data_IF_922177311070
#
_entry.id   IF_922177311070
#
_cell.length_a   1.000
_cell.length_b   1.000
_cell.length_c   1.000
_cell.angle_alpha   90.00
_cell.angle_beta   90.00
_cell.angle_gamma   90.00
#
_symmetry.space_group_name_H-M   'P 1'
#
loop_
_entity.id
_entity.type
_entity.pdbx_description
1 polymer ?
#
# COMPACT_ATOMS: atom_id res chain seq x y z
N UNK A 1 -24.72 10.73 15.21
CA UNK A 1 -25.18 8.96 14.89
C UNK A 1 -24.11 8.12 15.59
N UNK A 2 -24.47 6.91 15.84
CA UNK A 2 -23.50 5.85 16.87
C UNK A 2 -22.68 5.19 15.38
N UNK A 3 -21.84 5.48 15.10
CA UNK A 3 -21.01 4.44 13.90
C UNK A 3 -21.23 3.39 14.67
N UNK A 4 -22.26 2.79 13.37
CA UNK A 4 -21.98 1.18 13.74
C UNK A 4 -21.19 0.86 12.71
N UNK A 5 -20.96 -0.74 13.16
CA UNK A 5 -19.44 -1.70 12.40
C UNK A 5 -20.17 -1.52 10.81
N UNK A 6 -18.72 -1.28 9.53
CA UNK A 6 -19.65 -1.69 8.82
C UNK A 6 -20.06 -3.22 8.32
N UNK A 7 -20.95 -3.11 7.25
CA UNK A 7 -21.68 -4.18 7.36
C UNK A 7 -21.59 -4.79 5.77
N UNK A 8 -22.14 -5.51 5.00
CA UNK A 8 -21.85 -6.17 3.81
C UNK A 8 -23.21 -5.32 3.12
N UNK A 9 -24.30 -5.28 3.91
CA UNK A 9 -25.72 -4.29 3.04
C UNK A 9 -25.37 -2.99 2.47
N UNK A 10 -24.03 -1.92 3.05
CA UNK A 10 -23.36 -1.14 3.34
C UNK A 10 -23.04 -0.78 1.59
N UNK A 11 -22.66 -2.16 0.67
CA UNK A 11 -22.27 -1.97 -0.37
C UNK A 11 -22.93 -2.85 -1.38
N UNK A 12 -22.97 -2.05 -2.43
CA UNK A 12 -23.54 -2.65 -3.71
C UNK A 12 -22.25 -3.49 -4.35
N UNK A 13 -22.45 -5.05 -5.11
CA UNK A 13 -21.05 -5.30 -5.55
C UNK A 13 -21.64 -5.24 -6.85
N UNK A 14 -20.38 -4.34 -8.13
CA UNK A 14 -21.01 -4.07 -9.46
C UNK A 14 -19.82 -5.04 -10.44
N UNK A 15 -18.53 -5.24 -10.27
CA UNK A 15 -17.93 -6.48 -11.04
C UNK A 15 -16.97 -7.42 -10.07
N UNK A 16 -16.74 -7.95 -10.54
CA UNK A 16 -15.62 -9.11 -10.31
C UNK A 16 -14.29 -8.62 -11.24
N UNK A 17 -13.39 -7.89 -10.05
CA UNK A 17 -11.80 -8.13 -10.81
C UNK A 17 -11.02 -8.77 -10.92
N UNK A 18 -10.51 -9.73 -10.21
CA UNK A 18 -9.94 -10.84 -10.00
C UNK A 18 -9.62 -12.06 -8.91
N UNK A 19 -8.69 -12.92 -9.03
CA UNK A 19 -8.25 -13.89 -7.74
C UNK A 19 -7.09 -14.15 -7.71
N UNK A 20 -6.69 -13.72 -6.16
CA UNK A 20 -5.84 -13.97 -5.63
C UNK A 20 -5.36 -15.30 -4.94
N UNK A 21 -4.40 -15.52 -4.59
CA UNK A 21 -4.18 -17.07 -4.21
C UNK A 21 -5.25 -17.03 -2.62
N UNK A 22 -5.37 -16.38 -1.44
CA UNK A 22 -6.45 -16.53 -0.84
C UNK A 22 -7.52 -15.27 -0.72
N UNK A 23 -7.85 -15.01 -2.02
CA UNK A 23 -8.90 -13.70 -2.12
C UNK A 23 -9.41 -13.46 -3.38
N UNK A 24 -10.57 -13.27 -3.55
CA UNK A 24 -11.34 -12.99 -4.52
C UNK A 24 -11.54 -10.84 -4.57
N UNK A 25 -11.51 -10.60 -5.54
CA UNK A 25 -11.30 -8.99 -5.87
C UNK A 25 -12.48 -8.50 -6.41
N UNK A 26 -13.51 -7.69 -5.72
CA UNK A 26 -14.56 -7.19 -6.51
C UNK A 26 -14.71 -5.50 -6.38
N UNK A 27 -15.60 -4.95 -7.37
CA UNK A 27 -15.23 -3.49 -7.69
C UNK A 27 -16.71 -3.32 -6.56
N UNK A 28 -16.91 -2.58 -5.48
CA UNK A 28 -18.43 -2.23 -4.96
C UNK A 28 -18.13 -0.49 -4.91
N UNK A 29 -19.95 -0.23 -4.74
CA UNK A 29 -19.72 0.97 -4.72
C UNK A 29 -20.72 1.41 -3.05
N UNK A 30 -20.19 2.11 -2.31
CA UNK A 30 -21.33 2.23 -0.55
C UNK A 30 -22.35 2.77 -1.11
N UNK A 31 -23.59 2.63 -0.51
CA UNK A 31 -24.79 2.82 -0.38
C UNK A 31 -25.43 3.94 0.16
N UNK A 32 -24.66 3.98 1.71
CA UNK A 32 -24.71 4.65 3.38
C UNK A 32 -23.92 5.15 3.92
N UNK A 33 -24.05 6.28 4.79
CA UNK A 33 -22.79 6.83 5.42
C UNK A 33 -22.38 8.01 4.96
N UNK A 34 -20.86 8.28 4.89
CA UNK A 34 -20.04 9.97 4.52
C UNK A 34 -19.96 9.69 2.99
N UNK A 35 -19.50 8.51 2.63
CA UNK A 35 -19.03 8.38 1.34
C UNK A 35 -19.49 7.65 0.23
N UNK A 36 -21.27 8.20 0.33
CA UNK A 36 -22.18 7.19 -0.17
C UNK A 36 -21.65 7.43 -1.92
N UNK A 37 -21.94 6.78 -2.44
CA UNK A 37 -21.76 6.94 -3.93
C UNK A 37 -20.45 6.35 -4.05
N UNK A 38 -19.23 6.48 -3.32
CA UNK A 38 -17.81 5.84 -3.75
C UNK A 38 -17.83 4.74 -3.80
N UNK A 39 -17.10 4.50 -5.05
CA UNK A 39 -16.32 3.27 -5.48
C UNK A 39 -15.05 2.82 -4.89
N UNK A 40 -15.14 1.34 -4.47
CA UNK A 40 -13.88 0.71 -3.57
C UNK A 40 -13.55 -0.88 -4.25
N UNK A 41 -12.17 -1.36 -4.22
CA UNK A 41 -12.08 -2.66 -4.33
C UNK A 41 -12.11 -3.28 -3.13
N UNK A 42 -13.31 -4.26 -3.19
CA UNK A 42 -13.26 -5.24 -1.87
C UNK A 42 -12.53 -6.23 -2.03
N UNK A 43 -11.73 -6.73 -1.31
CA UNK A 43 -10.76 -7.73 -1.03
C UNK A 43 -11.35 -8.74 -0.28
N UNK A 44 -12.21 -9.62 -0.69
CA UNK A 44 -12.75 -11.08 0.49
C UNK A 44 -11.63 -12.38 0.30
N UNK A 45 -11.56 -12.09 1.70
CA UNK A 45 -10.39 -13.26 2.02
C UNK A 45 -11.10 -14.74 1.68
N UNK A 46 -10.86 -15.95 1.57
CA UNK A 46 -10.80 -17.24 1.61
C UNK A 46 -10.22 -18.17 2.92
N UNK A 47 -10.16 -18.21 4.15
CA UNK A 47 -10.10 -19.08 4.77
C UNK A 47 -9.83 -20.11 4.59
N UNK A 48 -8.85 -20.49 3.72
CA UNK A 48 -8.73 -22.01 3.74
C UNK A 48 -8.20 -22.83 3.98
N UNK A 49 -7.04 -22.26 5.11
CA UNK A 49 -6.03 -23.22 5.81
C UNK A 49 -5.06 -21.60 6.65
N UNK A 50 -4.59 -22.53 7.25
CA UNK A 50 -3.37 -21.60 8.61
C UNK A 50 -2.87 -20.34 7.72
N UNK A 51 -2.31 -20.72 6.63
CA UNK A 51 -1.41 -19.81 6.07
C UNK A 51 -2.30 -18.77 5.19
N UNK A 52 -3.43 -18.81 4.95
CA UNK A 52 -4.53 -17.73 4.60
C UNK A 52 -5.05 -16.68 5.74
N UNK A 53 -5.06 -17.58 7.24
CA UNK A 53 -5.28 -16.80 8.57
C UNK A 53 -4.30 -16.24 8.65
N UNK A 54 -3.06 -16.44 8.49
CA UNK A 54 -1.75 -15.49 9.04
C UNK A 54 -1.65 -14.04 7.97
N UNK A 55 -1.71 -14.56 6.86
CA UNK A 55 -1.95 -13.44 5.63
C UNK A 55 -3.30 -12.54 5.85
N UNK A 56 -4.19 -12.95 6.23
CA UNK A 56 -4.78 -11.56 6.74
C UNK A 56 -5.11 -11.09 7.42
N UNK A 57 -4.37 -11.33 9.00
CA UNK A 57 -4.21 -10.72 10.20
C UNK A 57 -2.78 -9.92 10.06
N UNK A 58 -1.73 -10.38 9.10
CA UNK A 58 -0.49 -9.50 8.86
C UNK A 58 -0.76 -8.11 8.36
N UNK A 59 -1.75 -8.60 6.59
CA UNK A 59 -2.00 -7.35 5.86
C UNK A 59 -3.35 -6.65 6.75
N UNK A 60 -3.92 -6.84 7.77
CA UNK A 60 -4.65 -6.06 8.35
C UNK A 60 -3.83 -5.28 9.21
N UNK A 61 -3.09 -5.94 10.02
CA UNK A 61 -1.98 -5.07 10.90
C UNK A 61 -1.10 -4.06 10.37
N UNK A 62 -0.99 -4.51 9.02
CA UNK A 62 0.07 -3.75 8.42
C UNK A 62 -0.67 -2.04 7.51
N UNK A 63 -2.00 -2.48 7.21
CA UNK A 63 -3.00 -1.69 6.87
C UNK A 63 -3.92 -0.83 7.44
N UNK A 64 -3.76 -1.24 8.81
CA UNK A 64 -4.59 -0.38 9.78
C UNK A 64 -2.90 0.61 10.61
N UNK A 65 -2.20 -0.17 10.76
CA UNK A 65 -0.90 0.97 10.54
C UNK A 65 -0.24 1.60 9.65
N UNK A 66 -0.79 1.65 8.33
CA UNK A 66 -0.66 2.77 7.46
C UNK A 66 -1.90 4.23 7.68
N UNK A 67 -3.24 3.35 8.03
CA UNK A 67 -4.25 4.32 7.77
C UNK A 67 -3.99 4.94 9.11
N UNK A 68 -3.39 4.96 9.98
CA UNK A 68 -3.40 5.94 11.49
C UNK A 68 -1.88 6.46 11.13
N UNK A 69 -0.76 6.59 10.24
CA UNK A 69 0.27 7.53 10.02
C UNK A 69 -0.53 8.76 9.70
N UNK A 70 0.13 10.00 10.58
CA UNK A 70 0.42 11.22 9.84
C UNK A 70 0.19 11.79 8.47
N UNK A 71 1.11 10.92 8.05
CA UNK A 71 1.33 11.14 6.51
C UNK A 71 0.92 9.47 5.49
N UNK A 72 -0.31 9.73 4.76
CA UNK A 72 -0.77 8.76 3.90
C UNK A 72 -0.26 8.85 2.60
N UNK A 73 0.78 7.77 2.29
CA UNK A 73 1.39 8.08 0.98
C UNK A 73 0.68 7.47 0.10
N UNK A 74 0.33 8.32 -1.29
CA UNK A 74 -0.43 7.91 -2.08
C UNK A 74 0.10 6.30 -3.34
N UNK A 75 1.40 6.15 -2.71
CA UNK A 75 2.09 5.49 -3.44
C UNK A 75 2.02 3.60 -2.74
N UNK A 76 0.86 3.59 -1.59
CA UNK A 76 0.51 2.42 -0.92
C UNK A 76 -1.16 2.42 -0.78
N UNK A 77 -1.40 1.04 -0.76
CA UNK A 77 -3.11 0.87 -0.45
C UNK A 77 -4.05 1.41 1.31
N UNK A 78 -4.99 2.19 0.61
CA UNK A 78 -5.71 2.79 1.78
C UNK A 78 -6.64 2.23 2.33
N UNK A 79 -6.30 1.30 3.61
CA UNK A 79 -7.37 0.41 4.24
C UNK A 79 -8.86 1.35 4.54
N UNK A 80 -10.31 1.37 3.61
CA UNK A 80 -11.11 2.67 3.98
C UNK A 80 -11.86 1.64 5.07
N UNK A 81 -12.60 0.39 4.51
CA UNK A 81 -13.06 -0.41 5.59
C UNK A 81 -12.58 -1.52 5.80
N UNK A 82 -12.68 -2.35 6.96
CA UNK A 82 -12.37 -3.99 6.93
C UNK A 82 -13.32 -4.88 8.19
N UNK A 83 -14.27 -6.08 7.42
CA UNK A 83 -15.44 -6.38 7.91
C UNK A 83 -15.03 -7.77 8.16
N UNK A 84 -15.88 -8.73 9.48
CA UNK A 84 -16.08 -10.13 9.62
C UNK A 84 -17.19 -10.02 10.05
N UNK A 85 -17.86 -11.13 9.38
CA UNK A 85 -19.10 -11.60 9.26
C UNK A 85 -19.55 -12.93 8.88
N UNK A 86 -20.01 -13.62 9.38
CA UNK A 86 -19.95 -14.95 9.10
C UNK A 86 -19.01 -15.54 8.76
N UNK A 87 -17.68 -15.34 8.99
CA UNK A 87 -16.71 -16.65 8.79
C UNK A 87 -16.45 -16.10 7.25
N UNK A 88 -16.52 -14.40 6.94
CA UNK A 88 -16.21 -13.86 5.68
C UNK A 88 -15.14 -12.71 6.11
N UNK A 89 -14.06 -12.43 5.56
CA UNK A 89 -13.21 -11.69 6.45
C UNK A 89 -12.73 -10.73 4.63
N UNK A 90 -13.32 -9.00 4.86
CA UNK A 90 -13.21 -8.55 3.94
C UNK A 90 -12.43 -7.79 4.29
N UNK A 91 -11.74 -6.54 3.30
CA UNK A 91 -11.07 -5.45 3.28
C UNK A 91 -11.67 -4.22 2.10
N UNK A 92 -11.95 -3.37 2.25
CA UNK A 92 -12.48 -2.49 1.53
C UNK A 92 -11.50 -1.30 1.45
N UNK A 93 -10.85 -1.26 -0.03
CA UNK A 93 -9.75 -0.92 -0.13
C UNK A 93 -10.09 0.55 -1.00
N UNK A 94 -8.99 1.47 -0.95
CA UNK A 94 -9.03 2.63 -2.20
C UNK A 94 -9.45 1.64 -3.61
N UNK A 95 -10.36 2.26 -4.68
CA UNK A 95 -10.08 1.81 -6.20
C UNK A 95 -8.84 1.74 -6.83
N UNK A 96 -8.06 0.96 -7.71
CA UNK A 96 -6.99 1.57 -8.04
C UNK A 96 -8.13 1.13 -9.77
N UNK A 97 -7.18 1.20 -11.10
CA UNK A 97 -8.12 1.14 -12.20
C UNK A 97 -8.10 -0.48 -12.78
N UNK A 98 -7.72 -1.14 -12.04
CA UNK A 98 -7.71 -2.66 -12.37
C UNK A 98 -6.80 -3.53 -13.48
N UNK A 99 -5.92 -2.99 -13.48
CA UNK A 99 -5.07 -3.28 -14.62
C UNK A 99 -3.31 -2.95 -13.29
N UNK A 100 -2.56 -3.99 -13.49
CA UNK A 100 -0.99 -3.58 -12.97
C UNK A 100 0.27 -3.69 -13.85
N UNK A 101 1.59 -3.50 -13.60
CA UNK A 101 2.69 -2.92 -14.14
C UNK A 101 2.58 -4.16 -15.22
N UNK A 102 2.18 -5.60 -14.79
CA UNK A 102 2.25 -7.00 -16.18
C UNK A 102 1.40 -6.97 -16.70
N UNK A 103 0.28 -6.29 -16.68
CA UNK A 103 -0.55 -6.01 -17.85
C UNK A 103 -0.25 -5.11 -18.64
N UNK A 104 0.95 -3.84 -17.76
CA UNK A 104 1.78 -3.11 -19.28
C UNK A 104 2.08 -3.60 -19.77
N UNK A 105 3.68 -4.53 -19.23
CA UNK A 105 4.51 -5.02 -19.91
C UNK A 105 4.23 -6.47 -20.92
N UNK A 106 3.09 -6.88 -21.09
CA UNK A 106 2.28 -7.74 -21.63
C UNK A 106 1.95 -7.10 -22.85
N UNK A 107 0.95 -5.57 -22.88
CA UNK A 107 0.80 -4.88 -23.65
C UNK A 107 2.40 -4.06 -24.27
N UNK A 108 2.88 -3.53 -23.72
CA UNK A 108 4.05 -3.13 -24.72
C UNK A 108 5.40 -3.62 -24.66
N UNK A 109 5.30 -4.92 -24.45
CA UNK A 109 6.50 -5.70 -24.30
C UNK A 109 7.88 -5.06 -22.70
N UNK A 110 8.58 -4.32 -23.51
CA UNK A 110 9.50 -3.39 -22.75
C UNK A 110 9.41 -1.98 -22.55
N UNK A 111 9.68 -1.33 -21.56
CA UNK A 111 9.25 0.01 -21.18
C UNK A 111 10.81 0.11 -21.78
N UNK A 112 10.93 2.06 -21.90
CA UNK A 112 12.11 2.49 -22.62
C UNK A 112 12.69 3.02 -21.34
N UNK A 113 13.98 3.25 -21.09
CA UNK A 113 15.22 3.32 -19.56
C UNK A 113 14.49 4.95 -19.17
N UNK A 114 13.53 6.06 -20.05
CA UNK A 114 12.26 7.05 -19.51
C UNK A 114 11.65 6.81 -18.82
N UNK A 115 11.20 5.64 -19.20
CA UNK A 115 9.43 5.05 -18.72
C UNK A 115 9.81 4.41 -17.48
N UNK A 116 10.87 3.82 -17.60
CA UNK A 116 11.33 2.67 -16.60
C UNK A 116 11.48 3.39 -14.74
N UNK A 117 12.56 4.76 -15.54
CA UNK A 117 12.99 5.51 -14.36
C UNK A 117 11.42 6.14 -13.80
N UNK A 118 10.27 6.70 -14.23
CA UNK A 118 8.82 7.42 -13.88
C UNK A 118 8.57 6.15 -12.65
N UNK A 119 8.21 5.16 -13.15
CA UNK A 119 7.42 4.06 -12.64
C UNK A 119 8.62 3.70 -11.28
N UNK A 120 9.90 3.23 -11.39
CA UNK A 120 10.71 3.30 -10.48
C UNK A 120 10.41 4.12 -9.35
N UNK A 121 10.51 5.58 -9.86
CA UNK A 121 10.41 6.61 -9.01
C UNK A 121 9.59 6.29 -7.61
N UNK A 122 8.29 6.15 -8.18
CA UNK A 122 7.39 6.08 -7.60
C UNK A 122 6.86 4.84 -6.70
N UNK A 123 7.32 3.68 -7.81
CA UNK A 123 7.62 2.65 -6.80
C UNK A 123 8.58 2.58 -5.32
N UNK A 124 9.58 3.61 -5.42
CA UNK A 124 10.47 3.90 -4.57
C UNK A 124 9.77 4.75 -3.63
N UNK A 125 8.96 5.57 -3.53
CA UNK A 125 8.24 7.02 -3.11
C UNK A 125 7.18 5.59 -2.13
N UNK A 126 6.67 4.35 -2.55
CA UNK A 126 6.26 3.24 -1.98
C UNK A 126 6.68 2.63 -0.67
N UNK A 127 7.79 2.14 -1.21
CA UNK A 127 8.78 1.23 -0.44
C UNK A 127 9.39 2.47 0.50
N UNK A 128 10.19 3.64 0.30
CA UNK A 128 10.68 4.46 1.39
C UNK A 128 9.43 4.70 2.42
N UNK A 129 7.92 4.81 1.94
CA UNK A 129 7.16 5.19 3.50
C UNK A 129 7.42 3.73 4.49
N UNK A 130 6.88 2.44 3.22
CA UNK A 130 6.83 0.96 4.50
C UNK A 130 8.25 0.50 5.40
N UNK A 131 9.61 1.14 4.57
CA UNK A 131 10.55 0.98 5.58
C UNK A 131 10.82 2.42 6.27
N UNK A 132 10.17 3.31 6.00
CA UNK A 132 10.09 4.20 7.80
C UNK A 132 9.28 3.69 8.55
N UNK A 133 8.65 2.92 8.24
CA UNK A 133 8.00 1.95 9.73
C UNK A 133 8.36 0.77 9.70
N UNK A 134 9.53 0.57 9.32
CA UNK A 134 10.16 -0.83 9.22
C UNK A 134 9.43 -1.85 8.91
N UNK A 135 8.31 -1.96 7.96
CA UNK A 135 7.92 -2.70 7.47
C UNK A 135 8.79 -3.12 5.55
N UNK A 136 9.04 -4.56 5.78
CA UNK A 136 9.47 -5.04 4.02
C UNK A 136 8.74 -5.31 3.32
N UNK A 137 8.49 -4.97 2.05
CA UNK A 137 7.34 -5.58 1.38
C UNK A 137 7.86 -7.07 1.09
N UNK A 138 8.57 -7.71 0.59
CA UNK A 138 9.08 -9.09 0.60
C UNK A 138 8.22 -9.59 -0.82
N UNK A 139 7.54 -8.86 -1.67
CA UNK A 139 6.83 -9.26 -3.10
C UNK A 139 6.55 -7.97 -3.99
N UNK A 140 7.89 -7.46 -4.13
CA UNK A 140 8.01 -6.47 -4.78
C UNK A 140 7.91 -7.10 -6.67
N UNK A 141 7.17 -7.19 -7.20
CA UNK A 141 7.04 -7.77 -8.34
C UNK A 141 6.07 -6.64 -8.84
N UNK A 142 5.61 -6.72 -11.14
CA UNK A 142 4.70 -6.36 -11.83
C UNK A 142 3.47 -6.43 -11.97
N UNK A 143 2.94 -7.90 -10.60
CA UNK A 143 1.32 -8.23 -10.56
C UNK A 143 1.21 -6.86 -8.99
N UNK A 144 1.76 -6.68 -8.64
CA UNK A 144 2.08 -6.47 -6.82
C UNK A 144 1.88 -4.53 -7.60
N UNK A 145 2.75 -4.11 -8.47
CA UNK A 145 2.08 -2.20 -8.62
C UNK A 145 1.31 -2.15 -9.24
N UNK A 146 0.12 -1.75 -9.26
CA UNK A 146 -1.28 -1.41 -9.16
C UNK A 146 -1.36 0.15 -10.28
N UNK A 147 -1.97 0.26 -11.12
CA UNK A 147 -2.33 1.30 -11.80
C UNK A 147 -4.03 2.46 -11.28
N UNK A 148 -3.25 3.46 -10.69
CA UNK A 148 -4.43 4.42 -10.88
C UNK A 148 -5.25 4.56 -12.31
N UNK A 149 -6.59 5.43 -12.12
CA UNK A 149 -7.00 5.45 -13.33
C UNK A 149 -6.33 6.93 -14.14
N UNK A 150 -5.21 7.06 -13.57
CA UNK A 150 -4.56 8.72 -14.30
C UNK A 150 -3.00 8.32 -14.57
N UNK A 151 -2.88 6.56 -14.33
CA UNK A 151 -1.39 6.38 -15.08
C UNK A 151 -0.05 6.30 -13.69
N UNK A 152 -0.86 6.76 -12.48
CA UNK A 152 -0.06 6.81 -11.57
C UNK A 152 -0.03 5.39 -11.06
N UNK A 153 1.21 5.05 -10.18
CA UNK A 153 1.30 3.39 -9.54
C UNK A 153 0.81 3.57 -8.13
N UNK A 154 0.65 2.53 -7.57
CA UNK A 154 1.00 2.42 -5.81
C UNK A 154 1.33 0.65 -6.16
N UNK A 155 2.15 0.46 -4.78
CA UNK A 155 2.42 -0.89 -4.70
C UNK A 155 1.55 -1.56 -3.58
N UNK A 156 1.07 -2.30 -4.04
CA UNK A 156 -0.06 -3.29 -3.40
C UNK A 156 0.07 -4.62 -2.92
N UNK A 157 -0.62 -5.65 -2.28
CA UNK A 157 -1.01 -7.09 -1.45
C UNK A 157 0.34 -6.71 -0.38
N UNK A 158 -0.25 -6.89 0.60
CA UNK A 158 1.05 -6.06 1.84
C UNK A 158 0.52 -7.98 2.60
N UNK A 159 0.11 -8.65 2.30
CA UNK A 159 -0.29 -10.53 3.07
C UNK A 159 1.23 -11.44 3.28
N UNK A 160 2.25 -10.55 2.61
CA UNK A 160 3.43 -11.36 2.95
C UNK A 160 4.48 -10.09 3.22
N UNK A 161 3.94 -8.88 3.52
CA UNK A 161 5.16 -8.07 3.96
C UNK A 161 5.41 -8.69 5.92
N UNK A 162 6.70 -7.71 6.13
CA UNK A 162 7.42 -8.38 7.57
C UNK A 162 7.41 -7.01 8.31
N UNK A 163 7.02 -6.61 9.27
CA UNK A 163 7.02 -5.88 10.05
C UNK A 163 8.45 -6.64 11.30
N UNK A 164 9.54 -5.56 11.24
CA UNK A 164 10.86 -6.10 11.83
C UNK A 164 10.93 -4.92 13.15
N UNK A 165 9.94 -4.07 13.53
CA UNK A 165 9.29 -3.28 14.73
C UNK A 165 9.04 -4.08 15.89
N UNK A 166 8.51 -5.21 15.82
CA UNK A 166 8.38 -6.31 16.16
C UNK A 166 9.02 -6.88 17.56
N UNK A 167 10.64 -6.67 16.98
CA UNK A 167 11.55 -7.71 17.22
C UNK A 167 10.97 -8.89 17.91
N UNK A 168 10.50 -9.47 17.15
CA UNK A 168 10.22 -10.99 17.00
C UNK A 168 11.34 -11.75 16.03
N UNK A 169 11.83 -12.92 16.34
CA UNK A 169 12.41 -13.27 15.36
C UNK A 169 11.77 -14.00 14.35
N UNK A 170 12.20 -13.83 12.94
CA UNK A 170 11.18 -14.74 11.91
C UNK A 170 11.34 -15.66 12.32
N UNK A 171 10.09 -16.32 11.55
CA UNK A 171 9.56 -17.94 11.36
C UNK A 171 9.64 -18.20 10.13
N UNK A 172 10.10 -19.82 9.79
CA UNK A 172 9.99 -20.05 8.29
C UNK A 172 9.02 -19.64 7.43
N UNK A 173 7.84 -19.16 7.91
CA UNK A 173 6.60 -18.87 7.21
C UNK A 173 6.59 -17.22 6.95
N UNK A 174 7.56 -16.39 7.46
CA UNK A 174 7.59 -15.10 7.51
C UNK A 174 9.24 -14.88 5.75
N UNK A 175 9.52 -16.03 5.65
CA UNK A 175 10.62 -15.92 4.64
C UNK A 175 9.37 -16.34 3.34
N UNK A 176 8.93 -15.39 2.86
CA UNK A 176 7.90 -15.45 1.41
C UNK A 176 8.32 -14.65 0.64
N UNK A 177 7.49 -14.69 -0.40
CA UNK A 177 7.87 -14.23 -1.68
C UNK A 177 7.60 -15.10 -3.03
N UNK A 178 7.46 -14.50 -4.30
CA UNK A 178 7.92 -14.69 -5.56
C UNK A 178 8.91 -15.26 -6.12
N UNK A 179 9.23 -17.08 -6.34
CA UNK A 179 11.11 -16.80 -6.18
C UNK A 179 11.74 -16.25 -7.16
N UNK A 180 10.84 -16.14 -8.27
CA UNK A 180 11.20 -15.38 -9.11
C UNK A 180 11.82 -13.42 -9.16
N UNK A 181 11.60 -13.07 -7.93
CA UNK A 181 12.15 -11.44 -7.64
C UNK A 181 12.46 -11.31 -5.99
N UNK A 182 12.48 -12.90 -5.37
CA UNK A 182 12.73 -12.79 -4.10
C UNK A 182 14.40 -13.26 -3.79
N UNK A 183 14.95 -12.20 -2.86
CA UNK A 183 16.11 -11.73 -2.12
C UNK A 183 16.83 -13.68 -1.84
N UNK A 184 18.15 -13.91 -2.48
CA UNK A 184 18.47 -14.58 -1.96
C UNK A 184 18.98 -15.24 -0.31
N UNK A 185 19.22 -13.62 0.67
CA UNK A 185 19.07 -14.39 1.77
C UNK A 185 17.36 -14.67 2.26
N UNK A 186 16.69 -14.29 1.46
CA UNK A 186 15.06 -14.07 2.17
C UNK A 186 14.82 -16.17 1.60
N UNK A 187 15.24 -16.45 0.44
CA UNK A 187 15.17 -18.08 -0.46
C UNK A 187 16.04 -18.59 1.06
N UNK A 188 16.90 -17.83 1.06
CA UNK A 188 17.73 -19.13 2.35
C UNK A 188 17.44 -18.93 3.84
N UNK A 189 16.48 -18.16 4.44
CA UNK A 189 15.84 -18.17 5.02
C UNK A 189 16.50 -17.70 6.71
N UNK A 190 17.50 -17.29 5.98
CA UNK A 190 18.36 -16.25 6.70
C UNK A 190 17.98 -15.54 7.29
N UNK A 191 17.99 -13.89 6.82
CA UNK A 191 17.74 -12.42 7.18
C UNK A 191 16.53 -11.78 6.59
N UNK A 192 15.17 -10.98 7.18
CA UNK A 192 14.55 -10.17 6.74
C UNK A 192 15.48 -9.16 6.81
N UNK A 193 15.92 -7.91 5.53
CA UNK A 193 16.27 -6.77 5.84
C UNK A 193 15.43 -5.73 4.86
N UNK A 194 15.37 -4.90 5.00
CA UNK A 194 14.74 -3.68 3.62
C UNK A 194 15.44 -3.72 2.52
N UNK A 195 16.48 -4.04 2.23
CA UNK A 195 17.51 -4.54 1.45
C UNK A 195 17.14 -5.44 0.57
N UNK A 196 16.28 -6.62 1.25
CA UNK A 196 15.37 -7.38 0.12
C UNK A 196 14.76 -7.07 -1.05
N UNK A 197 14.14 -6.15 -0.31
CA UNK A 197 13.08 -5.31 -1.15
C UNK A 197 13.67 -4.43 -2.74
N UNK A 198 14.81 -4.11 -2.11
CA UNK A 198 16.09 -3.42 -3.15
C UNK A 198 16.50 -3.85 -4.23
N UNK A 199 16.36 -5.51 -4.29
CA UNK A 199 16.79 -6.58 -4.50
C UNK A 199 15.50 -6.73 -6.03
N UNK A 200 14.19 -7.23 -4.98
CA UNK A 200 13.38 -7.46 -6.11
C UNK A 200 13.08 -6.13 -7.02
N UNK A 201 13.30 -4.74 -6.38
CA UNK A 201 13.06 -4.03 -7.05
C UNK A 201 13.88 -3.76 -8.50
N UNK A 202 15.79 -4.28 -7.83
CA UNK A 202 16.38 -4.60 -9.23
C UNK A 202 15.79 -5.66 -10.28
N UNK A 203 15.56 -6.66 -10.26
CA UNK A 203 14.84 -7.54 -10.78
C UNK A 203 13.65 -7.34 -11.61
N UNK A 204 12.84 -6.31 -11.10
CA UNK A 204 11.19 -5.96 -11.56
C UNK A 204 11.89 -4.83 -12.75
N UNK A 205 13.01 -3.85 -12.25
CA UNK A 205 13.77 -2.58 -13.43
C UNK A 205 14.20 -3.60 -14.58
N UNK A 206 14.64 -4.42 -14.34
CA UNK A 206 15.45 -5.72 -15.07
C UNK A 206 14.24 -6.14 -16.50
N UNK A 207 13.26 -6.48 -15.63
CA UNK A 207 12.39 -6.76 -16.55
C UNK A 207 11.86 -6.26 -17.38
N UNK A 208 11.28 -4.83 -16.63
CA UNK A 208 10.67 -3.91 -17.43
C UNK A 208 11.19 -3.21 -18.43
N UNK A 209 12.72 -3.24 -18.42
CA UNK A 209 14.06 -3.28 -19.69
C UNK A 209 14.22 -4.10 -20.56
N UNK A 210 14.26 -5.43 -20.38
CA UNK A 210 14.63 -6.36 -20.97
C UNK A 210 13.27 -7.65 -21.37
N UNK A 211 12.25 -7.46 -20.62
CA UNK A 211 11.64 -8.42 -20.60
C UNK A 211 12.51 -9.62 -19.41
N UNK A 212 11.64 -10.99 -19.36
CA UNK A 212 11.74 -11.84 -18.38
C UNK A 212 13.52 -12.14 -18.59
N UNK A 213 14.02 -11.99 -17.23
CA UNK A 213 14.99 -11.91 -16.84
C UNK A 213 15.65 -13.63 -16.45
N UNK A 214 14.80 -14.80 -16.40
CA UNK A 214 15.19 -16.04 -16.96
C UNK A 214 13.53 -16.68 -17.40
N UNK A 215 13.73 -18.22 -17.74
CA UNK A 215 12.84 -18.64 -17.94
C UNK A 215 12.41 -19.18 -16.85
N UNK A 216 11.25 -19.48 -16.60
CA UNK A 216 10.81 -20.16 -15.50
C UNK A 216 11.08 -21.82 -15.41
N UNK A 217 11.61 -22.22 -14.27
CA UNK A 217 11.81 -23.50 -13.82
C UNK A 217 10.55 -24.70 -14.29
N UNK A 218 11.19 -25.87 -14.20
CA UNK A 218 10.61 -26.79 -14.33
C UNK A 218 9.62 -27.20 -13.33
N UNK A 219 10.08 -26.91 -11.90
CA UNK A 219 9.15 -27.04 -10.84
C UNK A 219 9.39 -25.70 -9.65
N UNK A 220 9.02 -25.75 -8.66
CA UNK A 220 8.97 -24.93 -7.60
C UNK A 220 10.45 -24.73 -6.99
N UNK A 221 10.76 -25.88 -6.82
CA UNK A 221 11.98 -26.25 -5.35
C UNK A 221 13.29 -26.07 -6.73
N UNK A 222 13.17 -26.21 -7.96
CA UNK A 222 14.30 -25.20 -8.72
C UNK A 222 14.77 -23.77 -9.08
N UNK A 223 13.11 -23.45 -8.95
CA UNK A 223 13.00 -21.89 -8.76
C UNK A 223 13.51 -21.52 -7.61
N UNK A 224 13.16 -21.72 -6.56
CA UNK A 224 13.31 -21.57 -5.02
C UNK A 224 15.29 -21.70 -4.91
N UNK A 225 15.75 -22.65 -5.99
CA UNK A 225 17.12 -23.30 -5.86
C UNK A 225 17.97 -22.34 -6.18
N UNK A 226 17.56 -21.61 -7.63
CA UNK A 226 18.09 -20.30 -8.11
C UNK A 226 17.88 -19.21 -7.53
N UNK A 227 16.65 -18.94 -6.68
CA UNK A 227 16.79 -18.23 -5.87
C UNK A 227 17.53 -17.66 -4.52
N UNK A 228 17.93 -19.05 -3.96
CA UNK A 228 18.88 -19.13 -3.31
C UNK A 228 20.17 -18.79 -3.63
N UNK A 229 20.66 -19.29 -5.02
CA UNK A 229 21.79 -18.67 -5.58
C UNK A 229 22.08 -17.55 -5.57
N UNK A 230 21.24 -16.56 -5.85
CA UNK A 230 20.79 -15.30 -6.52
C UNK A 230 21.46 -15.05 -7.98
N UNK A 231 21.19 -15.98 -8.47
CA UNK A 231 21.61 -16.06 -9.95
C UNK A 231 20.92 -15.76 -10.89
N UNK A 232 21.03 -14.40 -11.61
CA UNK A 232 20.30 -13.82 -12.94
C UNK A 232 21.19 -13.44 -14.34
N UNK A 233 20.48 -13.16 -15.31
CA UNK A 233 20.73 -13.29 -16.50
C UNK A 233 20.04 -12.03 -17.28
N UNK A 234 20.79 -10.73 -16.75
CA UNK A 234 20.02 -9.72 -17.60
C UNK A 234 20.53 -9.85 -19.59
N UNK A 235 19.49 -10.13 -20.15
CA UNK A 235 19.54 -10.19 -21.71
C UNK A 235 19.92 -8.82 -21.75
N UNK A 236 21.13 -8.63 -22.58
CA UNK A 236 21.18 -7.44 -23.59
C UNK A 236 21.99 -6.36 -22.14
N UNK A 237 22.18 -7.17 -21.19
CA UNK A 237 22.65 -5.99 -20.14
C UNK A 237 24.12 -4.79 -20.86
N UNK A 238 24.68 -5.04 -21.69
CA UNK A 238 25.60 -4.81 -22.61
C UNK A 238 25.05 -3.36 -23.47
N UNK A 239 24.52 -3.68 -23.83
CA UNK A 239 23.42 -3.16 -24.69
C UNK A 239 22.28 -1.75 -23.97
N UNK A 240 22.18 -2.16 -22.51
CA UNK A 240 21.66 -1.18 -21.49
C UNK A 240 22.77 0.87 -21.48
N UNK A 241 22.04 1.54 -21.00
CA UNK A 241 22.90 2.94 -20.70
C UNK A 241 23.98 2.64 -19.39
N UNK A 242 24.63 2.86 -19.37
CA UNK A 242 25.68 3.00 -18.08
C UNK A 242 25.37 3.32 -17.30
N UNK A 243 24.65 4.16 -16.80
CA UNK A 243 23.73 4.51 -15.36
C UNK A 243 22.61 3.17 -14.91
N UNK A 244 22.04 2.55 -16.30
CA UNK A 244 21.26 2.03 -15.73
C UNK A 244 21.87 0.08 -15.18
N UNK A 245 23.37 -0.11 -16.20
CA UNK A 245 24.06 -0.97 -15.68
C UNK A 245 24.68 -1.15 -14.34
N UNK A 246 25.16 0.28 -13.61
CA UNK A 246 25.46 0.55 -12.29
C UNK A 246 24.42 0.30 -11.70
N UNK A 247 22.97 0.72 -11.83
CA UNK A 247 22.08 0.40 -10.80
C UNK A 247 22.00 -1.15 -10.65
N UNK A 248 21.94 -1.70 -11.83
CA UNK A 248 21.71 -3.42 -11.66
C UNK A 248 23.14 -3.90 -10.82
N UNK A 249 24.19 -3.37 -11.03
CA UNK A 249 25.64 -3.96 -10.23
C UNK A 249 25.42 -3.61 -8.94
N UNK A 250 24.20 -2.32 -8.24
CA UNK A 250 24.11 -1.81 -6.80
C UNK A 250 22.93 -2.69 -6.28
N UNK A 251 21.94 -3.19 -7.03
CA UNK A 251 20.52 -3.48 -6.47
C UNK A 251 20.76 -5.27 -6.15
N UNK A 252 21.77 -5.37 -7.36
CA UNK A 252 21.58 -7.21 -7.76
C UNK A 252 22.93 -7.34 -6.98
N UNK A 253 23.68 -7.46 -5.63
CA UNK A 253 24.46 -7.70 -4.98
C UNK A 253 24.02 -9.43 -4.00
N UNK A 254 24.49 -10.00 -4.16
CA UNK A 254 24.48 -11.13 -3.65
C UNK A 254 24.13 -11.40 -1.56
N UNK A 255 25.07 -10.67 -1.47
CA UNK A 255 25.20 -10.18 -0.23
C UNK A 255 24.32 -9.36 0.47
N UNK A 256 23.39 -9.19 0.99
CA UNK A 256 22.14 -7.91 1.28
C UNK A 256 22.89 -6.71 1.91
N UNK A 257 23.56 -7.24 2.93
CA UNK A 257 24.69 -5.64 3.26
C UNK A 257 25.60 -5.23 2.83
N UNK A 258 25.23 -5.41 1.19
CA UNK A 258 26.17 -4.60 -0.11
C UNK A 258 25.54 -3.96 -0.73
N UNK A 259 24.45 -4.32 -0.46
CA UNK A 259 23.30 -3.26 -1.34
C UNK A 259 23.21 -2.04 -0.26
N UNK A 260 22.70 -0.77 -1.35
CA UNK A 260 22.12 0.20 -0.48
C UNK A 260 20.87 0.21 -0.56
N UNK A 261 20.60 1.13 1.09
CA UNK A 261 19.06 1.24 1.38
C UNK A 261 18.26 2.11 0.41
N UNK A 262 17.43 2.26 0.31
CA UNK A 262 16.48 3.48 -0.65
C UNK A 262 17.29 4.37 -0.90
N UNK A 263 17.48 5.20 0.36
CA UNK A 263 18.35 6.88 0.24
C UNK A 263 19.44 6.35 -0.61
N UNK A 264 20.58 5.59 -0.56
CA UNK A 264 21.60 5.06 -1.57
C UNK A 264 21.16 4.95 -2.74
N UNK A 265 19.69 4.13 -2.95
CA UNK A 265 19.59 3.97 -4.01
C UNK A 265 18.71 4.86 -4.77
N UNK A 266 18.28 6.00 -4.69
CA UNK A 266 17.72 7.62 -5.49
C UNK A 266 19.16 8.51 -5.37
N UNK A 267 20.49 8.41 -4.92
CA UNK A 267 21.30 8.84 -5.19
C UNK A 267 21.75 8.16 -6.40
N UNK A 268 21.63 7.11 -7.06
CA UNK A 268 22.40 6.37 -8.22
C UNK A 268 22.11 6.90 -9.62
N UNK A 269 23.01 7.16 -10.91
CA UNK A 269 22.90 7.63 -11.77
C UNK A 269 21.64 7.88 -12.44
N UNK A 270 20.95 6.21 -12.23
CA UNK A 270 19.76 6.27 -13.25
C UNK A 270 18.88 7.24 -13.14
N UNK A 271 18.68 7.76 -11.62
CA UNK A 271 17.62 8.06 -10.84
C UNK A 271 17.95 9.53 -10.35
N UNK A 272 19.24 10.21 -10.94
CA UNK A 272 19.70 11.41 -10.86
C UNK A 272 18.80 12.67 -11.28
N UNK A 273 18.33 12.46 -12.05
CA UNK A 273 16.87 13.85 -12.64
C UNK A 273 15.95 13.42 -11.90
N UNK A 274 15.50 12.72 -11.44
CA UNK A 274 14.05 12.04 -10.62
C UNK A 274 13.93 13.49 -9.32
N UNK A 275 12.57 14.48 -9.70
CA UNK A 275 12.09 15.27 -8.65
C UNK A 275 11.69 14.64 -7.58
N UNK A 276 12.37 14.54 -6.50
CA UNK A 276 11.79 13.62 -5.82
C UNK A 276 10.34 13.92 -5.15
N UNK A 277 10.54 15.49 -4.80
CA UNK A 277 9.82 16.40 -4.40
C UNK A 277 8.26 16.32 -4.96
N UNK A 278 7.61 16.06 -6.84
CA UNK A 278 6.98 16.01 -7.37
C UNK A 278 6.48 14.80 -7.73
N UNK A 279 7.64 13.72 -7.63
CA UNK A 279 7.30 12.52 -6.94
C UNK A 279 6.60 12.02 -6.08
N UNK A 280 6.88 12.17 -4.80
CA UNK A 280 6.24 12.23 -4.12
C UNK A 280 4.59 12.83 -3.90
N UNK A 281 4.55 13.49 -4.27
CA UNK A 281 3.32 14.46 -4.72
C UNK A 281 2.53 14.18 -5.47
N UNK A 282 3.02 13.41 -6.44
CA UNK A 282 2.55 12.99 -8.00
C UNK A 282 2.06 13.70 -8.39
N UNK A 283 3.07 14.89 -9.05
CA UNK A 283 2.95 15.96 -9.59
C UNK A 283 3.90 15.32 -11.07
N UNK A 284 4.83 14.48 -11.44
CA UNK A 284 5.43 13.60 -12.22
C UNK A 284 4.26 12.82 -13.45
N UNK A 285 4.25 13.34 -14.85
CA UNK A 285 3.40 13.12 -15.54
C UNK A 285 3.59 11.52 -15.75
N UNK A 286 2.43 10.98 -15.80
CA UNK A 286 2.84 9.41 -16.08
C UNK A 286 2.89 9.20 -18.09
N UNK A 287 3.65 8.36 -18.43
CA UNK A 287 3.62 7.91 -19.29
C UNK A 287 2.74 7.16 -20.51
N UNK A 288 2.49 6.56 -19.09
CA UNK A 288 0.76 5.72 -19.85
C UNK A 288 -0.67 5.70 -19.01
N UNK A 289 -1.51 5.97 -19.66
CA UNK A 289 -2.57 6.11 -18.81
C UNK A 289 -3.57 4.76 -19.03
N UNK A 290 -4.52 4.71 -17.51
CA UNK A 290 -4.56 3.08 -17.23
C UNK A 290 -6.06 2.67 -18.50
N UNK A 291 -6.41 3.76 -18.60
CA UNK A 291 -7.17 3.60 -19.83
C UNK A 291 -6.83 3.22 -21.33
N UNK A 292 -5.32 3.38 -21.29
CA UNK A 292 -4.79 3.26 -22.99
C UNK A 292 -4.87 1.73 -22.82
N UNK A 293 -4.37 1.15 -21.69
CA UNK A 293 -4.04 -0.10 -21.11
C UNK A 293 -5.55 -1.33 -20.89
N UNK A 294 -6.62 -0.71 -21.00
CA UNK A 294 -8.24 -1.12 -20.74
C UNK A 294 -8.56 -1.78 -22.27
N UNK A 295 -8.57 -0.61 -22.90
CA UNK A 295 -9.06 -0.96 -24.40
C UNK A 295 -8.40 -1.87 -25.40
N UNK A 296 -6.86 -2.16 -24.72
CA UNK A 296 -6.43 -3.67 -25.27
C UNK A 296 -5.83 -4.98 -25.01
N UNK A 297 -5.95 -4.58 -23.39
CA UNK A 297 -5.89 -5.92 -22.39
C UNK A 297 -7.21 -6.44 -22.69
N UNK A 298 -7.77 -7.03 -23.57
CA UNK A 298 -8.51 -8.31 -23.98
C UNK A 298 -7.90 -9.59 -23.92
N UNK A 299 -7.44 -9.63 -23.07
CA UNK A 299 -7.01 -11.08 -22.29
C UNK A 299 -6.44 -11.43 -21.18
N UNK A 300 -7.88 -11.95 -20.46
CA UNK A 300 -7.37 -13.37 -19.68
C UNK A 300 -8.70 -14.40 -20.56
N UNK A 301 -8.65 -15.16 -21.17
CA UNK A 301 -8.71 -16.17 -21.52
C UNK A 301 -8.19 -17.20 -20.94
N UNK A 302 -8.31 -16.78 -19.40
CA UNK A 302 -8.18 -18.56 -18.40
C UNK A 302 -8.76 -18.35 -17.68
N UNK A 303 -10.22 -17.97 -17.64
CA UNK A 303 -11.34 -18.05 -16.99
C UNK A 303 -12.05 -17.49 -17.84
N UNK A 304 -13.30 -17.85 -18.19
CA UNK A 304 -14.70 -17.35 -18.65
C UNK A 304 -15.30 -16.31 -17.97
N UNK A 305 -14.98 -15.74 -16.35
CA UNK A 305 -15.78 -15.48 -15.69
C UNK A 305 -15.87 -14.00 -16.38
N UNK A 306 -17.66 -14.33 -16.60
CA UNK A 306 -17.62 -12.66 -17.17
C UNK A 306 -18.33 -11.55 -15.87
N UNK A 307 -17.39 -10.79 -16.56
CA UNK A 307 -17.02 -9.74 -15.02
C UNK A 307 -18.21 -8.83 -14.34
N UNK A 308 -19.66 -9.60 -15.10
CA UNK A 308 -21.13 -9.54 -13.90
C UNK A 308 -21.99 -10.90 -14.11
N UNK A 309 -20.99 -12.46 -13.71
CA UNK A 309 -21.87 -13.25 -13.51
C UNK A 309 -22.26 -13.48 -12.03
N UNK A 310 -23.90 -13.17 -12.18
CA UNK A 310 -24.66 -12.96 -10.76
C UNK A 310 -24.41 -14.26 -9.89
N UNK A 311 -23.23 -15.43 -10.26
CA UNK A 311 -23.13 -16.46 -9.40
C UNK A 311 -21.84 -15.54 -8.68
N UNK A 312 -20.92 -14.88 -9.25
CA UNK A 312 -19.50 -14.99 -8.72
C UNK A 312 -19.92 -13.56 -8.06
N UNK A 313 -20.72 -12.45 -8.34
CA UNK A 313 -21.00 -11.19 -7.51
C UNK A 313 -22.15 -11.98 -6.15
N UNK A 314 -22.59 -12.49 -6.17
CA UNK A 314 -23.56 -13.09 -5.44
C UNK A 314 -22.22 -13.52 -3.86
N UNK A 315 -21.75 -14.15 -4.24
CA UNK A 315 -20.23 -14.53 -3.65
C UNK A 315 -19.53 -13.33 -2.80
N UNK A 316 -19.68 -12.68 -3.33
CA UNK A 316 -18.48 -11.02 -2.36
C UNK A 316 -18.74 -11.46 -0.50
N UNK A 317 -19.87 -11.13 -0.29
CA UNK A 317 -19.43 -11.60 1.12
C UNK A 317 -19.69 -12.83 1.84
N UNK A 318 -20.03 -14.02 1.09
CA UNK A 318 -20.50 -15.37 1.45
C UNK A 318 -19.46 -16.12 2.59
N UNK A 319 -19.28 -16.76 3.27
CA UNK A 319 -18.12 -17.64 3.50
C UNK A 319 -17.24 -18.20 2.68
N UNK A 320 -17.78 -19.02 1.94
CA UNK A 320 -17.03 -20.37 1.21
C UNK A 320 -17.15 -19.52 -0.50
N UNK A 321 -15.67 -20.06 -0.95
CA UNK A 321 -15.78 -19.98 -2.06
C UNK A 321 -16.80 -20.42 -3.13
N UNK A 322 -16.88 -19.25 -3.68
CA UNK A 322 -18.20 -19.53 -4.95
C UNK A 322 -18.36 -20.69 -5.68
N UNK A 323 -19.41 -21.93 -5.89
CA UNK A 323 -19.43 -23.09 -6.51
C UNK A 323 -19.14 -22.75 -8.30
N UNK A 324 -19.28 -22.02 -8.81
CA UNK A 324 -18.82 -21.34 -10.56
C UNK A 324 -16.89 -22.00 -9.89
N UNK A 325 -16.26 -21.51 -8.75
CA UNK A 325 -14.62 -22.10 -8.96
C UNK A 325 -14.41 -23.27 -8.55
N UNK A 326 -15.50 -24.11 -7.98
CA UNK A 326 -15.45 -25.61 -7.02
C UNK A 326 -15.44 -26.43 -8.64
N UNK A 327 -16.49 -25.93 -9.25
CA UNK A 327 -17.37 -27.04 -10.35
C UNK A 327 -16.01 -26.69 -11.93
N UNK A 328 -15.10 -26.07 -11.64
CA UNK A 328 -14.39 -25.85 -12.92
C UNK A 328 -13.24 -27.16 -12.24
N UNK A 329 -13.11 -26.79 -11.01
CA UNK A 329 -11.94 -28.01 -10.46
C UNK A 329 -12.25 -29.26 -10.74
N UNK A 330 -13.42 -29.89 -10.60
CA UNK A 330 -14.09 -30.88 -11.24
C UNK A 330 -13.63 -31.57 -12.20
N UNK A 331 -12.88 -31.15 -13.32
CA UNK A 331 -12.61 -32.08 -14.75
C UNK A 331 -11.60 -33.09 -14.07
N UNK A 332 -10.91 -33.82 -12.87
CA UNK A 332 -10.66 -34.26 -12.19
C UNK A 332 -11.36 -34.98 -11.01
N UNK A 333 -11.56 -36.24 -11.10
CA UNK A 333 -12.76 -36.74 -9.72
C UNK A 333 -11.37 -36.63 -8.74
N UNK A 334 -11.59 -35.76 -7.75
CA UNK A 334 -11.10 -36.01 -6.76
C UNK A 334 -12.73 -35.62 -5.69
N UNK A 335 -12.83 -36.73 -4.62
CA UNK A 335 -14.09 -37.09 -4.38
C UNK A 335 -14.43 -36.33 -3.13
N UNK A 336 -14.15 -35.06 -2.77
CA UNK A 336 -14.31 -34.28 -1.85
C UNK A 336 -15.09 -32.81 -1.81
N UNK A 337 -15.60 -32.85 -3.19
CA UNK A 337 -16.14 -31.36 -3.33
C UNK A 337 -17.62 -31.62 -2.73
N UNK A 338 -18.19 -31.26 -1.58
CA UNK A 338 -18.64 -30.36 -0.61
C UNK A 338 -18.94 -30.27 0.57
N UNK A 339 -18.26 -28.99 1.32
CA UNK A 339 -18.23 -28.36 2.32
C UNK A 339 -19.05 -27.52 2.39
N UNK A 340 -20.28 -27.29 2.33
CA UNK A 340 -21.32 -26.55 2.37
C UNK A 340 -21.50 -26.38 3.80
N UNK A 341 -21.08 -25.21 4.17
CA UNK A 341 -21.56 -24.24 5.71
C UNK A 341 -20.15 -24.86 7.24
N UNK A 342 -19.26 -25.39 6.23
CA UNK A 342 -18.63 -25.99 8.10
C UNK A 342 -16.73 -25.58 7.86
N UNK A 343 -16.56 -25.35 8.68
CA UNK A 343 -14.98 -24.90 8.50
C UNK A 343 -14.42 -25.86 8.15
N UNK A 344 -13.40 -25.39 7.29
CA UNK A 344 -12.39 -26.19 6.18
C UNK A 344 -11.83 -27.37 7.08
N UNK A 345 -11.49 -28.69 6.54
CA UNK A 345 -10.97 -29.79 7.35
C UNK A 345 -9.70 -29.65 7.77
N UNK A 346 -9.14 -28.77 6.68
CA UNK A 346 -7.70 -28.53 7.09
C UNK A 346 -7.65 -27.14 8.39
N UNK A 347 -8.36 -26.78 8.36
CA UNK A 347 -8.34 -25.75 9.69
C UNK A 347 -8.71 -26.24 10.96
N UNK A 348 -9.56 -27.38 10.86
CA UNK A 348 -9.52 -28.16 11.74
C UNK A 348 -8.60 -29.45 12.53
N UNK A 349 -7.66 -29.57 11.60
CA UNK A 349 -6.86 -30.06 11.44
C UNK A 349 -5.57 -29.37 11.86
N UNK A 350 -5.80 -28.08 11.83
CA UNK A 350 -4.72 -27.07 12.23
C UNK A 350 -5.37 -26.53 14.00
N UNK A 351 -5.96 -26.91 14.63
CA UNK A 351 -6.81 -26.46 15.78
C UNK A 351 -7.69 -25.68 15.34
N UNK A 352 -7.96 -24.98 14.76
CA UNK A 352 -9.57 -23.56 14.47
C UNK A 352 -10.75 -24.29 14.98
N UNK A 353 -11.52 -23.80 15.30
CA UNK A 353 -12.49 -23.77 15.93
C UNK A 353 -13.32 -23.21 15.75
N UNK A 354 -15.00 -22.46 15.29
CA UNK A 354 -15.65 -21.41 15.29
C UNK A 354 -15.40 -19.99 16.28
N UNK A 355 -15.10 -20.58 17.40
CA UNK A 355 -15.30 -19.86 18.86
C UNK A 355 -13.73 -19.30 18.40
N UNK A 356 -12.64 -20.20 18.04
CA UNK A 356 -11.17 -19.46 17.99
C UNK A 356 -11.21 -18.06 16.89
N UNK A 357 -12.15 -18.83 15.89
CA UNK A 357 -12.08 -18.16 14.60
C UNK A 357 -12.47 -16.25 15.30
N UNK A 358 -13.83 -16.76 15.49
CA UNK A 358 -14.65 -15.44 15.85
C UNK A 358 -13.81 -14.41 16.95
N UNK A 359 -13.45 -15.32 17.75
CA UNK A 359 -11.77 -14.69 19.16
C UNK A 359 -11.15 -13.79 18.12
N UNK A 360 -10.46 -14.76 17.09
CA UNK A 360 -9.36 -14.23 16.49
C UNK A 360 -9.58 -12.88 15.50
N UNK A 361 -10.85 -12.57 14.88
CA UNK A 361 -11.55 -11.77 14.37
C UNK A 361 -12.32 -10.47 15.02
N UNK A 362 -12.47 -10.83 16.83
CA UNK A 362 -13.59 -10.26 17.15
C UNK A 362 -12.91 -8.48 17.15
N UNK A 363 -11.52 -8.14 16.79
CA UNK A 363 -11.64 -6.46 16.36
C UNK A 363 -11.21 -6.59 14.77
N UNK A 364 -11.94 -7.58 13.75
CA UNK A 364 -11.70 -7.23 12.48
C UNK A 364 -12.32 -5.85 11.83
N UNK A 365 -12.98 -5.27 12.48
CA UNK A 365 -13.71 -4.45 12.04
C UNK A 365 -12.97 -2.68 11.69
N UNK A 366 -13.18 -2.36 11.13
CA UNK A 366 -12.27 -1.08 11.01
C UNK A 366 -12.72 -0.04 10.13
N UNK A 367 -12.92 1.23 10.43
CA UNK A 367 -13.46 1.98 9.84
C UNK A 367 -12.24 3.48 9.65
N UNK A 368 -11.64 3.28 8.39
CA UNK A 368 -10.68 4.27 8.42
C UNK A 368 -11.05 6.05 8.77
N UNK A 369 -9.73 6.21 9.80
CA UNK A 369 -10.13 7.45 10.94
C UNK A 369 -10.59 8.73 10.16
N UNK A 370 -10.24 9.43 8.65
CA UNK A 370 -10.57 10.26 7.35
C UNK A 370 -12.05 10.05 7.48
N UNK A 371 -13.09 8.84 7.34
CA UNK A 371 -14.25 8.69 7.16
C UNK A 371 -14.84 8.71 8.35
N UNK A 372 -14.50 8.83 9.75
CA UNK A 372 -14.91 8.78 10.64
C UNK A 372 -15.62 10.54 11.12
N UNK A 373 -15.09 11.02 10.35
CA UNK A 373 -15.23 12.17 10.99
C UNK A 373 -16.34 13.28 10.30
N UNK A 374 -16.81 13.22 9.09
CA UNK A 374 -18.02 13.48 8.64
C UNK A 374 -19.43 13.74 9.29
N UNK A 375 -19.49 13.22 11.02
CA UNK A 375 -20.63 13.39 11.85
C UNK A 375 -20.00 14.43 12.75
N UNK A 376 -18.94 14.70 12.66
CA UNK A 376 -18.70 15.74 13.63
C UNK A 376 -18.35 17.24 13.05
N UNK A 377 -18.35 17.01 11.93
CA UNK A 377 -18.40 18.45 11.00
C UNK A 377 -19.52 19.30 11.36
N UNK A 378 -20.51 18.62 11.86
CA UNK A 378 -21.71 19.84 11.85
C UNK A 378 -21.70 19.99 13.25
N UNK A 379 -21.11 19.33 14.28
CA UNK A 379 -20.66 19.79 15.79
C UNK A 379 -19.64 21.01 15.79
N UNK A 380 -18.60 20.76 14.97
CA UNK A 380 -17.48 21.73 14.80
C UNK A 380 -18.06 23.30 13.85
N UNK A 381 -19.08 22.71 12.96
CA UNK A 381 -19.76 24.28 12.13
C UNK A 381 -20.85 24.42 13.23
N UNK A 382 -21.51 23.49 13.95
CA UNK A 382 -22.28 24.30 14.99
C UNK A 382 -21.65 24.60 16.06
N UNK A 383 -20.67 24.80 16.75
CA UNK A 383 -19.70 25.30 17.71
C UNK A 383 -18.89 26.18 17.03
N UNK A 384 -18.42 25.91 15.76
CA UNK A 384 -18.27 27.89 15.48
C UNK A 384 -19.54 28.80 15.23
N UNK A 385 -20.60 28.19 14.69
CA UNK A 385 -21.50 29.21 14.68
C UNK A 385 -22.52 29.94 15.94
N UNK A 386 -22.34 28.59 17.09
CA UNK A 386 -22.49 29.23 18.84
C UNK A 386 -21.42 30.70 18.91
N UNK A 387 -19.92 30.06 18.69
CA UNK A 387 -19.07 30.65 19.16
C UNK A 387 -18.88 32.10 18.31
N UNK A 388 -18.98 32.43 17.33
CA UNK A 388 -19.22 33.56 16.51
C UNK A 388 -20.90 34.55 16.89
N UNK A 389 -21.58 33.50 17.14
CA UNK A 389 -23.02 34.00 17.57
C UNK A 389 -23.00 34.45 19.43
N UNK A 390 -21.98 33.97 20.23
CA UNK A 390 -21.89 34.47 21.60
C UNK A 390 -20.57 35.63 21.42
N UNK A 391 -19.67 35.67 20.81
CA UNK A 391 -19.01 36.73 20.51
C UNK A 391 -19.76 38.13 20.10
N UNK A 392 -20.80 38.13 18.73
CA UNK A 392 -21.89 39.01 18.39
C UNK A 392 -22.54 39.38 19.42
N UNK A 393 -22.93 38.53 20.86
CA UNK A 393 -23.98 39.09 21.62
C UNK A 393 -22.91 39.26 22.86
N UNK A 394 -21.36 39.87 22.94
CA UNK A 394 -20.76 40.14 24.02
C UNK A 394 -20.43 41.21 23.38
N UNK A 395 -20.17 42.00 21.88
CA UNK A 395 -19.60 42.77 21.06
C UNK A 395 -21.12 44.04 21.24
N UNK A 396 -22.29 43.13 21.30
CA UNK A 396 -23.83 44.24 21.93
C UNK A 396 -23.70 45.43 22.78
N UNK A 397 -23.14 44.45 24.16
CA UNK A 397 -23.43 44.54 25.07
C UNK A 397 -21.91 45.72 25.89
N UNK A 398 -21.33 46.06 25.36
CA UNK A 398 -20.24 47.03 25.87
C UNK A 398 -20.36 48.98 25.15
N UNK A 399 -21.53 48.70 24.49
CA UNK A 399 -21.56 50.12 23.79
C UNK A 399 -23.26 50.74 25.00
N UNK A 400 -22.92 50.89 25.92
CA UNK A 400 -23.55 52.08 27.09
C UNK A 400 -22.89 52.47 28.00
N UNK A 401 -21.96 53.04 28.10
CA UNK A 401 -21.19 54.14 28.83
C UNK A 401 -19.88 54.84 28.59
N UNK A 402 -20.25 56.06 27.89
CA UNK A 402 -19.37 56.99 28.38
C UNK A 402 -19.52 58.56 27.77
N UNK A 403 -20.59 59.48 28.88
CA UNK A 403 -20.68 60.85 28.55
C UNK A 403 -20.38 61.70 29.94
N UNK A 404 -19.12 61.95 29.88
CA UNK A 404 -19.45 63.11 30.81
C UNK A 404 -17.50 63.56 31.10
N UNK A 405 -17.07 64.82 31.03
CA UNK A 405 -16.13 65.64 31.17
C UNK A 405 -14.41 65.16 32.25
N UNK A 406 -13.66 65.84 31.74
CA UNK A 406 -13.58 67.98 32.04
C UNK A 406 -12.28 68.03 31.63
N UNK A 407 -12.13 69.06 31.15
CA UNK A 407 -10.66 70.14 29.96
C UNK A 407 -9.41 70.07 31.21
N UNK A 408 -8.65 70.05 30.15
CA UNK A 408 -7.38 70.91 30.20
C UNK A 408 -5.78 70.83 30.01
N UNK A 409 -5.47 71.53 29.03
CA UNK A 409 -4.04 71.99 29.33
C UNK A 409 -2.90 71.18 28.78
N UNK A 410 -2.70 71.43 27.76
CA UNK A 410 -0.73 72.12 27.54
C UNK A 410 0.51 70.84 27.76
N UNK A 411 1.10 70.81 26.47
CA UNK A 411 2.63 71.20 26.25
C UNK A 411 3.80 70.43 26.66
N UNK A 412 4.62 70.57 25.70
CA UNK A 412 6.02 70.08 26.18
C UNK A 412 6.54 69.21 25.94
N UNK A 413 7.35 68.60 24.89
CA UNK A 413 8.99 67.92 24.47
C UNK A 413 9.60 66.69 25.03
N UNK A 414 9.69 66.29 24.09
CA UNK A 414 11.07 65.76 23.38
C UNK A 414 12.26 64.91 24.37
N UNK A 415 12.93 63.97 23.66
CA UNK A 415 13.49 62.89 23.77
C UNK A 415 15.05 62.75 24.38
N UNK A 416 15.30 61.17 24.80
CA UNK A 416 16.94 60.90 24.99
C UNK A 416 17.12 59.59 24.63
N UNK A 417 18.03 59.79 23.87
CA UNK A 417 18.65 58.12 23.26
C UNK A 417 20.04 58.97 24.10
N UNK A 418 21.24 57.97 24.34
CA UNK A 418 21.78 56.79 23.85
C UNK A 418 22.06 56.23 24.74
N UNK A 419 22.97 54.96 24.71
CA UNK A 419 24.19 54.63 24.79
C UNK A 419 25.08 53.21 25.07
N UNK A 420 25.73 52.59 23.97
CA UNK A 420 26.31 51.66 23.86
C UNK A 420 27.36 50.88 25.00
N UNK A 421 28.04 49.41 24.71
CA UNK A 421 29.02 48.83 25.04
C UNK A 421 29.40 47.75 24.32
N UNK A 422 30.00 47.72 23.41
CA UNK A 422 31.02 46.44 22.74
C UNK A 422 31.72 45.95 23.62
N UNK A 423 32.37 44.49 24.43
CA UNK A 423 33.56 44.45 23.67
C UNK A 423 34.00 42.94 23.58
N UNK A 424 34.62 42.71 22.53
CA UNK A 424 35.31 41.66 21.40
C UNK A 424 36.37 41.05 22.85
N UNK A 425 37.12 39.97 22.26
CA UNK A 425 38.15 39.29 22.51
C UNK A 425 38.31 37.49 22.69
N UNK A 426 39.19 36.93 22.27
CA UNK A 426 40.11 36.98 20.78
C UNK A 426 40.52 35.26 20.97
N UNK A 427 40.93 35.00 19.73
CA UNK A 427 41.72 33.50 19.24
C UNK A 427 42.93 32.78 20.08
N UNK A 428 42.87 31.81 19.76
CA UNK A 428 44.16 31.13 20.36
C UNK A 428 44.04 29.84 19.64
N UNK A 429 45.13 29.22 18.79
CA UNK A 429 45.78 28.45 17.47
C UNK A 429 47.16 27.80 18.29
N UNK A 430 46.78 26.26 17.88
CA UNK A 430 48.31 25.42 18.10
C UNK A 430 47.81 24.01 18.58
N UNK A 431 47.53 22.89 17.48
CA UNK A 431 49.51 21.89 16.89
C UNK A 431 49.66 21.78 18.00
N UNK A 432 49.94 20.32 17.95
CA UNK A 432 51.12 19.25 18.72
C UNK A 432 50.63 17.87 19.08
N UNK A 433 51.38 17.02 18.58
CA UNK A 433 50.92 15.65 18.68
C UNK A 433 49.83 14.55 17.95
#
# INVERSE_FOLDING_TARGET
>A
MVVTDPCPSDFVVERFIGRGCYSLVYKVRKTNGPDTGSKYALKRFLLKNDSAIKCVLRERRILERLAVCDFQSPFLPMLCYSMWKNYSSAFVLREGSGCDLYDLLCHVGCLSEANTRFYVAEIICGLEHLHSLNIVHLDVKPENILFYPDGHVFVSDLDRSYDISQNTKPTLDDFTGTPLFMAPEVARGEVIDMRSDIWSLGVLVAEMVTGPIRREAENTAEEFKRARMGTYTIRGLKGLSKPLQSFFSACLQRQHTQRPYLKGVKELRFLKYVDWCKARSRLLRPPYSASELRHRVTKKDKDPISFVDANVLSGAFEPWEPDYFISKKSQKPDTNASESGNIPSSLIKAGYTEDKLDLLFSSFSFIHPSLKVSSDAHISDALSKLTVKLSTAKNMSVDTTSDAKDRGLCTVDNPITPVSTRRSRTRGTSIGD
#
